data_IF_765155649781
#
_entry.id   IF_765155649781
#
_cell.length_a   1.000
_cell.length_b   1.000
_cell.length_c   1.000
_cell.angle_alpha   90.00
_cell.angle_beta   90.00
_cell.angle_gamma   90.00
#
_symmetry.space_group_name_H-M   'P 1'
#
loop_
_entity.id
_entity.type
_entity.pdbx_description
1 polymer ?
#
# COMPACT_ATOMS: atom_id res chain seq x y z
N UNK A 1 8.43 10.28 -29.93
CA UNK A 1 8.15 11.29 -29.13
C UNK A 1 7.74 9.66 -28.05
N UNK A 2 7.79 9.84 -26.90
CA UNK A 2 7.20 8.45 -25.76
C UNK A 2 5.87 8.64 -25.56
N UNK A 3 5.00 7.63 -25.87
CA UNK A 3 3.53 7.97 -25.70
C UNK A 3 3.26 7.99 -24.30
N UNK A 4 3.59 8.37 -23.09
CA UNK A 4 3.43 8.89 -21.87
C UNK A 4 2.93 10.46 -21.86
N UNK A 5 4.47 11.07 -22.76
CA UNK A 5 4.23 12.55 -23.05
C UNK A 5 3.03 12.58 -24.09
N UNK A 6 3.06 12.32 -25.03
CA UNK A 6 1.83 12.37 -25.78
C UNK A 6 0.47 12.75 -25.23
N UNK A 7 0.46 11.27 -24.45
CA UNK A 7 -0.56 11.41 -23.17
C UNK A 7 -1.19 12.38 -22.65
N UNK A 8 -0.29 12.81 -21.61
CA UNK A 8 -0.16 13.90 -21.00
C UNK A 8 -0.26 15.26 -21.84
N UNK A 9 0.12 15.38 -23.01
CA UNK A 9 0.39 16.87 -24.13
C UNK A 9 -1.25 16.69 -24.24
N UNK A 10 -2.15 15.72 -24.65
CA UNK A 10 -3.39 15.28 -24.86
C UNK A 10 -4.49 15.69 -24.00
N UNK A 11 -4.34 15.39 -22.57
CA UNK A 11 -5.07 15.75 -21.51
C UNK A 11 -4.64 17.16 -21.22
N UNK A 12 -3.53 17.15 -21.01
CA UNK A 12 -3.36 19.37 -21.34
C UNK A 12 -4.01 20.02 -22.21
N UNK A 13 -3.87 19.74 -23.16
CA UNK A 13 -4.73 20.46 -24.32
C UNK A 13 -6.45 20.27 -24.26
N UNK A 14 -6.98 19.16 -23.45
CA UNK A 14 -8.35 18.51 -23.45
C UNK A 14 -8.72 19.56 -22.00
N UNK A 15 -8.20 19.28 -21.73
CA UNK A 15 -8.23 20.08 -19.75
C UNK A 15 -8.93 21.40 -20.19
N UNK A 16 -7.96 22.27 -21.26
CA UNK A 16 -8.95 23.41 -21.32
C UNK A 16 -10.16 23.88 -21.82
N UNK A 17 -11.07 23.09 -22.90
CA UNK A 17 -12.33 23.15 -23.17
C UNK A 17 -13.34 22.00 -22.73
N UNK A 18 -12.77 20.65 -22.08
CA UNK A 18 -13.85 20.30 -21.21
C UNK A 18 -12.75 19.34 -20.19
N UNK A 19 -12.89 20.22 -19.00
CA UNK A 19 -12.37 19.26 -18.31
C UNK A 19 -12.83 17.90 -17.34
N UNK A 20 -13.95 18.21 -17.56
CA UNK A 20 -14.85 16.87 -16.92
C UNK A 20 -14.13 15.22 -17.89
N UNK A 21 -14.22 15.93 -19.13
CA UNK A 21 -14.01 14.71 -19.83
C UNK A 21 -11.79 14.23 -19.60
N UNK A 22 -12.04 15.64 -19.82
CA UNK A 22 -9.91 14.83 -19.22
C UNK A 22 -9.93 14.38 -18.30
N UNK A 23 -11.15 14.62 -17.16
CA UNK A 23 -10.82 14.23 -15.60
C UNK A 23 -10.81 12.77 -15.53
N UNK A 24 -12.15 12.74 -16.78
CA UNK A 24 -12.82 11.50 -16.58
C UNK A 24 -11.23 9.98 -17.51
N UNK A 25 -11.09 10.67 -18.25
CA UNK A 25 -9.68 10.17 -19.63
C UNK A 25 -8.68 9.78 -18.26
N UNK A 26 -8.21 10.55 -17.81
CA UNK A 26 -6.88 11.01 -17.05
C UNK A 26 -7.06 9.74 -15.53
N UNK A 27 -8.59 9.73 -15.31
CA UNK A 27 -8.69 8.62 -14.33
C UNK A 27 -9.04 7.85 -13.95
N UNK A 28 -9.49 7.45 -15.43
CA UNK A 28 -9.36 5.65 -16.50
C UNK A 28 -7.95 5.57 -16.74
N UNK A 29 -7.20 5.88 -17.15
CA UNK A 29 -5.31 5.99 -17.05
C UNK A 29 -4.92 5.65 -15.58
N UNK A 30 -5.22 6.09 -14.53
CA UNK A 30 -5.02 6.34 -13.38
C UNK A 30 -4.87 4.92 -12.47
N UNK A 31 -6.34 4.29 -12.84
CA UNK A 31 -6.98 3.28 -12.30
C UNK A 31 -6.55 1.79 -12.75
N UNK A 32 -5.70 2.27 -14.06
CA UNK A 32 -5.00 1.23 -14.85
C UNK A 32 -4.07 0.50 -14.64
N UNK A 33 -3.54 -0.44 -13.41
CA UNK A 33 -2.63 -1.15 -12.72
C UNK A 33 -1.54 -1.33 -13.69
N UNK A 34 -1.57 -1.52 -15.02
CA UNK A 34 -1.01 -2.12 -16.07
C UNK A 34 -0.87 -3.76 -15.95
N UNK A 35 -0.39 -4.77 -16.45
CA UNK A 35 -0.44 -5.49 -16.86
C UNK A 35 -0.34 -6.39 -15.47
N UNK A 36 -0.77 -7.65 -15.06
CA UNK A 36 -0.42 -7.88 -13.42
C UNK A 36 0.86 -8.87 -13.64
N UNK A 37 1.99 -8.40 -12.79
CA UNK A 37 3.25 -8.91 -12.58
C UNK A 37 2.81 -10.55 -12.44
N UNK A 38 3.82 -11.19 -13.00
CA UNK A 38 3.47 -12.78 -12.55
C UNK A 38 4.61 -12.78 -11.01
N UNK A 39 4.56 -14.03 -10.65
CA UNK A 39 5.74 -13.80 -9.38
C UNK A 39 7.01 -14.27 -9.94
N UNK A 40 7.77 -13.49 -9.10
CA UNK A 40 9.12 -13.75 -9.64
C UNK A 40 9.58 -15.23 -9.22
N UNK A 41 10.82 -15.46 -9.75
CA UNK A 41 11.41 -17.15 -10.00
C UNK A 41 11.69 -17.63 -8.49
N UNK A 42 12.32 -16.59 -7.92
CA UNK A 42 12.79 -16.50 -6.71
C UNK A 42 11.81 -16.75 -5.39
N UNK A 43 10.49 -16.22 -5.65
CA UNK A 43 9.45 -16.34 -4.81
C UNK A 43 8.38 -17.25 -5.09
N UNK A 44 8.84 -18.16 -5.38
CA UNK A 44 7.70 -19.35 -6.17
C UNK A 44 7.36 -20.37 -5.75
N UNK A 45 8.95 -20.64 -4.94
CA UNK A 45 8.78 -21.52 -4.00
C UNK A 45 8.05 -21.28 -2.52
N UNK A 46 7.73 -20.35 -2.32
CA UNK A 46 7.52 -19.78 -0.64
C UNK A 46 5.66 -19.42 -0.92
N UNK A 47 5.57 -18.63 -2.65
CA UNK A 47 4.47 -18.90 -2.36
C UNK A 47 3.57 -19.96 -2.99
N UNK A 48 4.01 -20.90 -3.78
CA UNK A 48 3.24 -21.98 -3.93
C UNK A 48 2.71 -22.89 -2.51
N UNK A 49 3.80 -22.69 -1.14
CA UNK A 49 3.41 -23.24 0.06
C UNK A 49 1.97 -22.22 0.59
N UNK A 50 1.37 -21.38 -0.22
CA UNK A 50 -0.16 -20.47 0.84
C UNK A 50 -1.09 -21.45 0.48
N UNK A 51 -1.68 -21.55 1.19
CA UNK A 51 -3.03 -21.87 1.14
C UNK A 51 -4.03 -20.42 0.51
N UNK A 52 -4.51 -21.11 -0.67
CA UNK A 52 -5.00 -19.32 -1.87
C UNK A 52 -6.61 -20.06 -1.87
N UNK A 53 -7.73 -19.02 -1.05
CA UNK A 53 -8.55 -19.14 -1.64
C UNK A 53 -9.18 -17.60 -1.80
N UNK A 54 -10.53 -17.66 -2.61
CA UNK A 54 -11.33 -16.63 -2.88
C UNK A 54 -11.71 -15.85 -2.04
N UNK A 55 -11.83 -14.54 -1.85
CA UNK A 55 -12.89 -13.88 -0.89
C UNK A 55 -13.65 -12.62 -1.91
N UNK A 56 -14.50 -13.09 -1.64
CA UNK A 56 -15.67 -11.44 -2.31
C UNK A 56 -15.75 -10.33 -1.72
N UNK A 57 -15.44 -9.35 -2.40
CA UNK A 57 -15.48 -8.16 -1.70
C UNK A 57 -16.60 -7.16 -2.99
N UNK A 58 -17.40 -6.68 -2.70
CA UNK A 58 -18.46 -6.04 -3.74
C UNK A 58 -18.90 -6.72 -4.91
N UNK A 59 -17.79 -6.28 -6.00
CA UNK A 59 -17.95 -6.83 -7.54
C UNK A 59 -16.47 -8.06 -7.49
N UNK A 60 -15.62 -7.84 -6.77
CA UNK A 60 -14.46 -8.71 -6.80
C UNK A 60 -14.19 -10.13 -6.17
N UNK A 61 -13.72 -10.88 -7.44
CA UNK A 61 -13.03 -12.25 -6.46
C UNK A 61 -11.72 -11.92 -6.18
N UNK A 62 -11.21 -11.96 -5.02
CA UNK A 62 -10.05 -11.81 -4.46
C UNK A 62 -9.27 -13.07 -4.03
N UNK A 63 -8.06 -12.96 -4.36
CA UNK A 63 -7.36 -13.59 -4.38
C UNK A 63 -6.81 -13.91 -3.37
N UNK A 64 -7.05 -14.54 -1.92
CA UNK A 64 -6.16 -14.19 -0.25
C UNK A 64 -4.77 -15.43 -0.45
N UNK A 65 -3.93 -15.24 0.21
CA UNK A 65 -2.88 -16.14 1.37
C UNK A 65 -2.64 -16.40 2.15
N UNK A 66 -2.46 -17.45 2.53
CA UNK A 66 -2.06 -17.80 4.09
C UNK A 66 -1.31 -18.74 4.08
N UNK A 67 -0.57 -18.69 4.82
CA UNK A 67 0.53 -19.44 5.17
C UNK A 67 0.56 -19.36 7.14
N UNK A 68 1.35 -20.94 7.11
CA UNK A 68 1.28 -21.92 8.47
C UNK A 68 0.40 -21.70 9.15
N UNK A 69 -0.04 -22.39 9.92
CA UNK A 69 -1.08 -22.65 10.83
C UNK A 69 -2.18 -22.24 11.34
N UNK A 70 -2.29 -21.03 10.92
CA UNK A 70 -3.26 -20.07 11.23
C UNK A 70 -2.80 -19.62 12.47
N UNK A 71 -1.50 -19.63 13.54
CA UNK A 71 -1.64 -19.29 14.81
C UNK A 71 -1.09 -18.22 14.65
N UNK A 72 -1.14 -17.12 15.47
CA UNK A 72 -0.07 -16.00 15.13
C UNK A 72 -0.35 -15.26 14.07
N UNK A 73 -1.44 -14.81 13.62
CA UNK A 73 -1.58 -14.13 12.36
C UNK A 73 -0.64 -12.64 11.60
N UNK A 74 -0.34 -12.61 10.85
CA UNK A 74 0.06 -11.09 10.10
C UNK A 74 0.00 -11.17 8.99
N UNK A 75 -0.71 -9.95 8.98
CA UNK A 75 -1.20 -9.22 7.91
C UNK A 75 -0.23 -8.13 6.79
N UNK A 76 0.01 -8.93 5.70
CA UNK A 76 1.01 -8.36 4.65
C UNK A 76 -0.06 -7.53 3.44
N UNK A 77 0.39 -6.34 3.77
CA UNK A 77 -0.31 -5.37 2.51
C UNK A 77 0.44 -4.77 1.86
N UNK A 78 0.32 -5.24 0.76
CA UNK A 78 1.31 -4.76 -0.70
C UNK A 78 0.66 -3.66 -1.13
N UNK A 79 1.89 -3.09 -1.96
CA UNK A 79 2.14 -1.48 -2.47
C UNK A 79 1.08 -1.29 -4.31
N UNK A 80 1.13 -0.71 -4.71
CA UNK A 80 0.71 -0.14 -6.50
C UNK A 80 1.50 -1.08 -7.09
N UNK A 81 1.09 -1.70 -8.09
CA UNK A 81 1.75 -2.24 -9.58
C UNK A 81 2.78 -3.63 -8.87
N UNK A 82 1.81 -4.08 -7.27
CA UNK A 82 2.78 -5.83 -6.71
C UNK A 82 1.55 -6.52 -6.98
N UNK A 83 2.03 -7.56 -5.61
CA UNK A 83 1.63 -8.72 -4.84
C UNK A 83 1.87 -9.18 -4.04
N UNK A 84 0.76 -10.53 -3.14
CA UNK A 84 1.18 -11.01 -2.11
C UNK A 84 2.47 -11.37 -1.93
N UNK A 85 2.93 -12.12 -3.45
CA UNK A 85 4.32 -12.77 -3.42
C UNK A 85 5.55 -11.58 -3.30
N UNK A 86 5.12 -10.59 -3.31
CA UNK A 86 6.36 -9.34 -2.81
C UNK A 86 7.33 -9.72 -1.30
N UNK A 87 6.11 -9.92 -0.24
CA UNK A 87 6.94 -10.57 0.87
C UNK A 87 7.03 -11.78 0.87
N UNK A 88 7.73 -12.37 -0.21
CA UNK A 88 8.28 -14.23 -0.22
C UNK A 88 9.12 -14.06 0.96
N UNK A 89 10.41 -13.36 0.71
CA UNK A 89 11.47 -13.38 1.76
C UNK A 89 10.99 -12.80 3.31
N UNK A 90 10.32 -12.05 3.68
CA UNK A 90 9.88 -11.87 4.85
C UNK A 90 8.92 -12.92 5.47
N UNK A 91 7.98 -13.28 4.34
CA UNK A 91 7.05 -14.94 4.91
C UNK A 91 7.73 -15.85 5.38
N UNK A 92 9.06 -16.01 4.65
CA UNK A 92 9.91 -17.05 5.27
C UNK A 92 9.91 -16.86 6.42
N UNK A 93 11.16 -16.11 6.60
CA UNK A 93 11.16 -15.79 7.85
C UNK A 93 10.35 -15.60 9.18
N UNK A 94 8.72 -15.27 8.77
CA UNK A 94 7.91 -15.41 9.97
C UNK A 94 7.44 -16.98 10.00
N UNK A 95 7.35 -17.46 8.60
CA UNK A 95 7.53 -18.82 8.95
C UNK A 95 8.31 -19.76 10.17
N UNK A 96 9.58 -19.41 10.05
CA UNK A 96 10.39 -19.94 10.69
C UNK A 96 10.37 -19.63 12.06
N UNK A 97 9.65 -18.63 12.39
CA UNK A 97 9.44 -18.12 13.65
C UNK A 97 8.27 -18.40 13.92
N UNK A 98 7.43 -19.28 13.20
CA UNK A 98 6.29 -19.77 13.99
C UNK A 98 4.90 -19.11 14.04
N UNK A 99 5.00 -17.96 13.13
CA UNK A 99 4.06 -17.04 12.46
C UNK A 99 3.17 -17.31 11.60
N UNK A 100 2.22 -17.24 10.83
CA UNK A 100 1.12 -17.08 9.86
C UNK A 100 0.73 -15.99 9.37
N UNK A 101 1.37 -15.46 8.31
CA UNK A 101 1.21 -14.23 7.01
C UNK A 101 0.25 -14.77 6.59
N UNK A 102 -0.33 -13.70 6.54
CA UNK A 102 -1.79 -13.75 5.57
C UNK A 102 -2.02 -12.50 4.63
N UNK A 103 -2.12 -12.34 3.36
CA UNK A 103 -1.62 -11.41 2.27
C UNK A 103 -3.18 -11.25 1.23
N UNK A 104 -3.40 -10.52 0.38
CA UNK A 104 -4.20 -10.96 -0.81
C UNK A 104 -3.27 -9.96 -1.99
N UNK A 105 -4.06 -10.72 -2.84
CA UNK A 105 -3.70 -9.35 -4.39
C UNK A 105 -4.99 -8.65 -4.73
N UNK A 106 -4.84 -7.35 -4.34
CA UNK A 106 -5.39 -6.24 -4.65
C UNK A 106 -6.18 -6.77 -6.09
N UNK A 107 -7.39 -5.74 -6.18
CA UNK A 107 -8.28 -5.80 -7.73
C UNK A 107 -7.61 -5.26 -8.69
N UNK A 108 -7.80 -5.84 -9.56
CA UNK A 108 -6.29 -5.63 -10.70
C UNK A 108 -4.80 -5.81 -10.63
N UNK A 109 -4.37 -6.86 -9.81
CA UNK A 109 -3.10 -7.35 -9.19
C UNK A 109 -3.55 -8.54 -8.97
N UNK A 110 -1.98 -8.90 -9.38
CA UNK A 110 -1.05 -10.50 -8.73
C UNK A 110 -2.55 -11.50 -9.95
N UNK A 111 -3.32 -12.14 -9.01
CA UNK A 111 -3.86 -12.88 -9.55
C UNK A 111 -5.93 -12.31 -9.13
N UNK A 112 -5.83 -11.75 -8.27
CA UNK A 112 -6.94 -10.75 -8.69
C UNK A 112 -7.42 -10.18 -9.87
N UNK A 113 -8.55 -10.64 -10.81
CA UNK A 113 -8.92 -9.74 -11.91
C UNK A 113 -9.35 -8.72 -11.79
N UNK A 114 -10.04 -7.84 -12.73
CA UNK A 114 -10.47 -6.99 -12.89
C UNK A 114 -10.11 -5.65 -12.64
N UNK A 115 -10.35 -4.19 -12.53
CA UNK A 115 -9.47 -3.00 -12.39
C UNK A 115 -8.92 -2.77 -11.55
N UNK A 116 -8.41 -2.04 -11.11
CA UNK A 116 -7.82 -1.52 -9.41
C UNK A 116 -8.90 -1.16 -8.93
N UNK A 117 -8.80 -1.63 -7.38
CA UNK A 117 -10.01 -1.26 -6.39
C UNK A 117 -9.07 -0.13 -5.78
N UNK A 118 -10.15 0.45 -4.93
CA UNK A 118 -10.12 1.95 -3.92
C UNK A 118 -9.55 1.59 -2.73
N UNK A 119 -9.57 2.39 -1.92
CA UNK A 119 -8.88 2.62 -0.35
C UNK A 119 -10.15 1.51 -0.22
N UNK A 120 -11.62 2.26 -0.51
CA UNK A 120 -12.37 1.32 0.57
C UNK A 120 -12.62 -0.01 0.79
N UNK A 121 -12.00 -0.58 -0.90
CA UNK A 121 -11.71 -1.76 -1.08
C UNK A 121 -11.05 -2.78 -0.06
N UNK A 122 -9.83 -1.91 -0.07
CA UNK A 122 -8.68 -2.77 0.72
C UNK A 122 -9.35 -2.29 2.02
N UNK A 123 -10.08 -1.62 2.84
CA UNK A 123 -10.27 -1.74 4.18
C UNK A 123 -11.47 -2.68 4.13
N UNK A 124 -12.17 -3.39 3.24
CA UNK A 124 -13.23 -3.76 3.30
C UNK A 124 -12.57 -5.30 3.81
N UNK A 125 -11.58 -5.63 2.56
CA UNK A 125 -10.19 -6.92 2.59
C UNK A 125 -9.99 -6.99 3.68
N UNK A 126 -9.46 -6.26 4.33
CA UNK A 126 -8.67 -5.95 5.57
C UNK A 126 -9.72 -7.13 6.28
N UNK A 127 -10.90 -5.93 7.01
CA UNK A 127 -11.68 -6.55 7.98
C UNK A 127 -12.16 -7.69 7.67
N UNK A 128 -12.70 -8.54 6.79
CA UNK A 128 -12.95 -9.73 6.17
C UNK A 128 -11.78 -10.74 6.93
N UNK A 129 -10.35 -10.20 6.46
CA UNK A 129 -9.35 -10.79 6.53
C UNK A 129 -9.20 -11.27 8.33
N UNK A 130 -9.17 -10.24 8.97
CA UNK A 130 -9.39 -9.93 10.81
C UNK A 130 -10.61 -10.83 10.52
N UNK A 131 -11.49 -11.06 10.37
CA UNK A 131 -13.07 -11.75 11.19
C UNK A 131 -12.60 -13.18 10.43
N UNK A 132 -11.75 -13.36 9.42
CA UNK A 132 -11.55 -14.86 9.30
C UNK A 132 -10.27 -15.55 9.86
N UNK A 133 -9.31 -14.61 10.59
CA UNK A 133 -8.06 -14.90 11.13
C UNK A 133 -8.08 -14.57 12.34
N UNK A 134 -8.37 -13.52 12.88
CA UNK A 134 -8.84 -13.31 14.08
C UNK A 134 -7.55 -11.79 13.99
N UNK A 135 -6.97 -11.34 15.52
CA UNK A 135 -6.46 -10.62 15.85
C UNK A 135 -5.38 -10.25 15.11
N UNK A 136 -4.39 -9.19 14.51
CA UNK A 136 -3.19 -9.94 14.17
C UNK A 136 -1.91 -9.51 15.06
N UNK A 137 -0.88 -10.08 15.05
CA UNK A 137 0.18 -10.03 15.87
C UNK A 137 0.81 -8.62 15.06
N UNK A 138 0.70 -8.57 13.86
CA UNK A 138 1.30 -7.72 13.39
C UNK A 138 0.80 -7.62 12.01
N UNK A 139 0.53 -5.86 11.48
CA UNK A 139 0.63 -5.71 10.11
C UNK A 139 1.40 -4.73 9.59
N UNK A 140 1.82 -5.41 8.39
CA UNK A 140 3.32 -5.07 7.73
C UNK A 140 2.78 -4.35 6.47
N UNK A 141 2.97 -2.69 5.87
CA UNK A 141 2.30 -2.47 4.90
C UNK A 141 3.99 -2.30 3.94
N UNK A 142 3.37 -2.33 2.79
CA UNK A 142 4.57 -1.87 1.69
C UNK A 142 3.91 -0.44 0.77
N UNK A 143 4.33 0.50 1.05
CA UNK A 143 4.15 1.65 0.06
C UNK A 143 2.71 2.36 0.56
N UNK A 144 1.47 1.98 -0.46
CA UNK A 144 0.25 2.21 -1.23
C UNK A 144 -0.79 1.20 -0.09
N UNK A 145 -0.24 -0.07 0.38
CA UNK A 145 -0.23 -0.76 1.59
C UNK A 145 -0.44 -0.13 2.66
N UNK A 146 1.11 0.41 2.72
CA UNK A 146 1.42 1.08 4.49
C UNK A 146 0.18 2.06 4.71
N UNK A 147 -0.36 3.07 3.68
CA UNK A 147 -1.22 3.73 3.91
C UNK A 147 -2.61 3.05 4.03
N UNK A 148 -3.29 1.99 3.26
CA UNK A 148 -4.49 1.39 3.94
C UNK A 148 -4.27 0.87 5.33
N UNK A 149 -3.26 -0.01 5.62
CA UNK A 149 -2.43 -0.42 7.10
C UNK A 149 -3.29 0.47 8.17
N UNK A 150 -2.53 2.14 8.09
CA UNK A 150 -2.70 2.99 9.36
C UNK A 150 -4.24 3.26 8.67
N UNK A 151 -4.83 3.11 7.55
CA UNK A 151 -6.15 3.70 7.68
C UNK A 151 -7.34 2.16 8.42
N UNK A 152 -6.85 1.05 8.06
CA UNK A 152 -7.68 0.16 8.45
C UNK A 152 -7.46 0.21 9.90
N UNK A 153 -6.36 0.43 10.78
CA UNK A 153 -6.30 0.56 11.91
C UNK A 153 -6.84 1.42 12.73
N UNK A 154 -6.83 2.44 12.08
CA UNK A 154 -8.02 3.80 12.77
C UNK A 154 -9.40 3.46 12.66
N UNK A 155 -9.68 2.59 11.50
CA UNK A 155 -10.95 2.06 11.50
C UNK A 155 -11.48 1.29 12.13
N UNK A 156 -10.60 0.31 13.00
CA UNK A 156 -11.18 -0.43 14.38
C UNK A 156 -10.62 -1.93 13.78
N UNK A 157 -9.72 -1.97 13.14
CA UNK A 157 -8.93 -3.26 12.96
C UNK A 157 -7.69 -3.76 14.02
N UNK A 158 -7.80 -4.65 14.51
CA UNK A 158 -6.84 -5.05 15.89
C UNK A 158 -5.66 -5.56 15.55
N UNK A 159 -4.53 -5.23 16.15
CA UNK A 159 -3.05 -5.15 15.63
C UNK A 159 -2.14 -5.28 16.70
N UNK A 160 -1.52 -5.89 17.08
CA UNK A 160 -0.42 -5.34 18.25
C UNK A 160 0.32 -4.63 17.60
N UNK A 161 1.30 -4.59 16.43
CA UNK A 161 2.43 -3.74 16.19
C UNK A 161 2.09 -3.39 14.71
N UNK A 162 2.45 -2.50 14.17
CA UNK A 162 2.36 -1.98 12.75
C UNK A 162 3.55 -1.97 12.10
N UNK A 163 4.43 -2.13 11.41
CA UNK A 163 5.80 -1.87 10.25
C UNK A 163 4.64 -1.41 8.97
N UNK A 164 5.83 -0.24 8.71
CA UNK A 164 5.73 0.93 7.46
C UNK A 164 6.81 0.92 6.43
N UNK A 165 6.50 0.30 5.63
CA UNK A 165 7.99 -0.06 4.48
C UNK A 165 7.39 1.06 3.00
N UNK A 166 8.55 2.16 3.28
CA UNK A 166 8.50 2.79 1.46
C UNK A 166 7.40 3.76 2.17
N UNK A 167 6.68 4.31 3.13
CA UNK A 167 5.40 4.64 3.36
C UNK A 167 4.87 5.60 2.52
N UNK A 168 3.61 5.91 1.79
CA UNK A 168 2.96 7.22 1.55
C UNK A 168 2.42 7.85 2.66
N UNK A 169 2.42 8.63 2.86
CA UNK A 169 2.01 9.29 3.86
C UNK A 169 0.53 10.43 3.48
N UNK A 170 0.41 10.87 2.53
CA UNK A 170 -0.54 11.55 2.27
C UNK A 170 -1.06 10.76 0.76
N UNK A 171 -2.56 10.47 0.97
CA UNK A 171 -3.17 10.11 -0.10
C UNK A 171 -3.02 11.33 -1.66
N UNK A 172 -2.69 12.64 -1.42
CA UNK A 172 -2.49 13.57 -2.47
C UNK A 172 -1.13 13.12 -3.41
N UNK A 173 -0.16 12.68 -2.41
CA UNK A 173 1.01 12.19 -3.05
C UNK A 173 0.96 10.81 -4.15
N UNK A 174 0.28 10.10 -3.84
CA UNK A 174 -0.25 9.14 -5.03
C UNK A 174 -0.58 9.64 -5.89
N UNK A 175 -1.43 10.80 -6.35
CA UNK A 175 -1.89 11.37 -7.58
C UNK A 175 -0.43 12.30 -8.10
N UNK A 176 0.12 12.95 -7.07
CA UNK A 176 1.11 13.61 -7.50
C UNK A 176 2.19 12.63 -8.47
N UNK A 177 2.25 11.80 -8.28
CA UNK A 177 3.21 10.65 -8.63
C UNK A 177 2.79 10.52 -10.16
N UNK A 178 1.22 10.22 -10.24
CA UNK A 178 0.98 10.12 -11.66
C UNK A 178 0.99 10.74 -12.79
N UNK A 179 0.60 12.64 -11.97
CA UNK A 179 0.45 13.77 -12.65
C UNK A 179 2.02 14.18 -13.02
N UNK A 180 2.91 13.68 -12.16
CA UNK A 180 4.55 14.44 -12.48
C UNK A 180 4.80 12.94 -13.56
N UNK A 181 4.25 11.50 -13.64
CA UNK A 181 5.03 10.84 -14.70
C UNK A 181 4.01 11.31 -16.20
N UNK A 182 2.27 11.73 -15.78
CA UNK A 182 2.19 12.42 -17.38
C UNK A 182 2.75 13.93 -17.23
N UNK A 183 3.26 14.23 -16.87
CA UNK A 183 3.19 16.12 -16.90
C UNK A 183 2.26 16.40 -17.13
N UNK A 184 1.20 16.33 -16.08
CA UNK A 184 0.24 17.36 -16.42
C UNK A 184 0.12 18.36 -15.41
N UNK A 185 -0.65 18.96 -16.04
CA UNK A 185 -0.94 20.72 -15.93
C UNK A 185 -1.78 20.71 -14.63
N UNK A 186 -1.67 22.14 -13.57
CA UNK A 186 -2.84 22.23 -12.32
C UNK A 186 -3.97 21.91 -12.71
N UNK A 187 -4.68 22.68 -14.11
CA UNK A 187 -5.81 22.18 -14.52
C UNK A 187 -6.33 20.92 -15.07
N UNK A 188 -5.53 19.82 -15.50
CA UNK A 188 -5.63 18.58 -15.98
C UNK A 188 -5.56 17.77 -14.35
N UNK A 189 -4.51 18.38 -13.43
CA UNK A 189 -4.31 17.48 -12.17
C UNK A 189 -5.92 17.69 -11.23
N UNK A 190 -6.48 19.07 -11.49
CA UNK A 190 -7.69 19.71 -10.63
C UNK A 190 -8.87 18.60 -11.22
N UNK A 191 -8.81 18.62 -12.69
CA UNK A 191 -10.04 17.93 -12.91
C UNK A 191 -10.09 15.94 -12.65
N UNK A 192 -9.00 15.60 -12.60
CA UNK A 192 -9.01 14.46 -12.61
C UNK A 192 -9.09 14.08 -10.93
N UNK A 193 -9.01 14.90 -9.79
CA UNK A 193 -9.10 14.79 -8.63
C UNK A 193 -10.79 15.07 -8.70
N UNK A 194 -11.53 15.91 -9.23
CA UNK A 194 -12.69 16.35 -9.31
C UNK A 194 -13.26 14.83 -9.88
N UNK A 195 -12.67 14.38 -10.78
CA UNK A 195 -13.03 12.76 -11.49
C UNK A 195 -13.31 11.74 -10.64
N UNK A 196 -12.22 11.48 -9.43
CA UNK A 196 -11.79 10.53 -8.74
C UNK A 196 -12.94 10.64 -7.70
N UNK A 197 -13.05 12.02 -7.02
CA UNK A 197 -14.53 12.34 -6.10
C UNK A 197 -15.36 12.06 -6.53
N UNK A 198 -15.88 12.42 -7.79
CA UNK A 198 -16.71 11.96 -7.94
C UNK A 198 -17.15 10.54 -8.20
N UNK A 199 -16.58 9.73 -9.18
CA UNK A 199 -16.88 8.83 -9.14
C UNK A 199 -16.70 7.74 -7.90
N UNK A 200 -16.11 7.83 -7.06
CA UNK A 200 -15.61 6.70 -6.17
C UNK A 200 -16.16 7.35 -4.34
N UNK A 201 -16.20 8.64 -4.52
CA UNK A 201 -16.80 9.41 -3.37
C UNK A 201 -18.08 9.97 -3.37
N UNK A 202 -18.86 9.71 -4.12
CA UNK A 202 -19.88 10.97 -4.28
C UNK A 202 -19.68 12.11 -4.23
N UNK A 203 -18.65 12.75 -4.66
CA UNK A 203 -18.78 14.34 -4.97
C UNK A 203 -17.72 15.23 -3.05
N UNK A 204 -17.50 14.06 -2.50
CA UNK A 204 -16.65 14.46 -1.13
C UNK A 204 -15.35 14.92 -1.74
N UNK A 205 -14.93 16.21 -1.36
CA UNK A 205 -13.54 16.66 -1.59
C UNK A 205 -12.73 16.77 -0.17
N UNK A 206 -13.13 15.94 1.00
CA UNK A 206 -12.45 15.85 2.42
C UNK A 206 -11.61 14.34 2.08
N UNK A 207 -11.99 13.57 1.21
CA UNK A 207 -11.11 12.16 1.00
C UNK A 207 -9.41 12.22 0.72
N UNK A 208 -8.83 13.27 0.54
CA UNK A 208 -7.84 13.59 0.41
C UNK A 208 -6.89 13.87 1.76
N UNK A 209 -7.88 14.87 2.84
CA UNK A 209 -7.05 14.34 4.21
C UNK A 209 -7.27 13.23 4.68
N UNK A 210 -8.66 12.81 4.78
CA UNK A 210 -9.44 11.20 5.44
C UNK A 210 -8.77 10.48 5.42
N UNK A 211 -8.28 10.48 4.13
CA UNK A 211 -7.50 8.86 3.58
C UNK A 211 -6.07 9.21 3.80
N UNK A 212 -5.33 10.46 3.93
CA UNK A 212 -4.25 10.62 4.25
C UNK A 212 -4.09 9.95 5.67
N UNK A 213 -2.42 9.43 5.70
CA UNK A 213 -1.83 8.25 6.47
C UNK A 213 -1.56 8.84 8.14
N UNK A 214 -1.54 10.56 7.59
CA UNK A 214 -1.46 11.39 9.07
C UNK A 214 -2.48 11.92 9.82
N UNK A 215 -3.61 11.75 8.97
CA UNK A 215 -4.66 12.17 9.49
C UNK A 215 -5.34 11.43 10.76
N UNK A 216 -5.25 11.92 12.17
CA UNK A 216 -5.75 11.15 13.00
C UNK A 216 -4.53 10.33 13.27
N UNK A 217 -3.33 10.41 13.10
CA UNK A 217 -2.22 9.24 13.46
C UNK A 217 -1.84 9.09 14.30
N UNK A 218 -2.01 10.54 15.43
CA UNK A 218 -1.73 10.04 17.09
C UNK A 218 -3.11 9.75 17.70
N UNK A 219 -3.91 8.87 16.94
CA UNK A 219 -4.81 7.82 17.83
C UNK A 219 -4.55 6.21 17.52
N UNK A 220 -3.44 6.15 16.70
CA UNK A 220 -2.95 5.05 16.67
C UNK A 220 -2.15 4.67 17.94
N UNK A 221 -2.54 3.66 18.81
CA UNK A 221 -2.32 3.08 20.26
C UNK A 221 -1.03 2.30 20.40
N UNK A 222 -0.90 1.60 18.81
CA UNK A 222 0.19 0.13 19.11
C UNK A 222 1.15 1.14 18.35
N UNK A 223 2.48 0.27 18.77
CA UNK A 223 3.88 0.36 18.45
C UNK A 223 3.93 0.46 17.08
N UNK A 224 4.58 1.31 16.80
CA UNK A 224 5.00 1.32 14.81
C UNK A 224 6.28 1.56 14.58
N UNK A 225 6.65 0.98 13.65
CA UNK A 225 8.29 0.87 12.87
C UNK A 225 7.67 1.36 11.76
N UNK A 226 8.43 2.28 11.39
CA UNK A 226 8.63 2.88 10.08
C UNK A 226 10.31 2.21 9.37
N UNK A 227 10.20 2.00 8.32
CA UNK A 227 11.64 1.70 7.00
C UNK A 227 11.36 2.25 6.01
N UNK A 228 12.66 3.11 5.51
CA UNK A 228 12.69 4.28 4.43
C UNK A 228 13.82 4.18 4.11
N UNK A 229 14.25 3.85 3.16
CA UNK A 229 15.17 4.36 1.78
C UNK A 229 15.48 5.91 1.69
N UNK A 230 16.59 6.56 2.20
CA UNK A 230 16.84 7.85 1.48
C UNK A 230 16.64 8.05 0.15
N UNK A 231 17.21 7.17 -0.20
CA UNK A 231 17.15 7.21 -2.13
C UNK A 231 16.64 6.72 -3.02
N UNK A 232 15.05 6.60 -1.68
CA UNK A 232 13.55 6.24 -2.77
C UNK A 232 12.97 7.35 -3.91
N UNK A 233 13.29 6.36 -4.99
CA UNK A 233 13.11 7.46 -6.33
C UNK A 233 11.66 7.47 -6.06
N UNK A 234 10.61 6.86 -5.87
CA UNK A 234 9.26 6.26 -6.04
C UNK A 234 8.64 7.47 -4.46
N UNK A 235 8.88 6.85 -3.53
CA UNK A 235 8.01 8.24 -2.44
C UNK A 235 9.02 8.46 -1.65
N UNK A 236 9.42 9.77 -1.56
CA UNK A 236 10.37 10.91 -0.67
C UNK A 236 10.21 10.08 0.58
N UNK A 237 11.36 10.20 1.04
CA UNK A 237 11.92 9.64 2.45
C UNK A 237 11.08 10.59 3.66
N UNK A 238 10.70 12.03 3.03
CA UNK A 238 10.05 12.98 3.72
C UNK A 238 8.63 12.51 4.21
N UNK A 239 8.23 11.39 3.90
CA UNK A 239 6.75 11.03 3.98
C UNK A 239 6.75 10.30 5.14
N UNK A 240 7.91 9.77 5.48
CA UNK A 240 8.47 8.57 6.45
C UNK A 240 8.17 9.47 7.53
N UNK A 241 9.14 10.45 7.51
CA UNK A 241 9.31 11.57 8.67
C UNK A 241 8.27 12.26 8.87
N UNK A 242 7.07 13.01 7.82
CA UNK A 242 5.75 13.60 8.49
C UNK A 242 4.88 12.24 8.95
N UNK A 243 4.92 10.85 8.77
CA UNK A 243 4.28 9.74 9.82
C UNK A 243 4.52 9.26 10.43
N UNK A 244 6.29 9.46 10.93
CA UNK A 244 6.61 9.85 12.71
C UNK A 244 6.51 10.75 13.41
N UNK A 245 6.12 12.38 12.94
CA UNK A 245 6.18 13.38 13.43
C UNK A 245 4.25 13.13 13.90
N UNK A 246 3.29 12.27 13.04
CA UNK A 246 2.14 12.72 12.96
C UNK A 246 1.54 11.51 14.07
N UNK A 247 2.31 10.20 14.19
CA UNK A 247 1.98 9.30 15.25
C UNK A 247 2.70 9.67 16.21
N UNK A 248 3.57 9.96 16.40
CA UNK A 248 4.54 10.96 17.52
C UNK A 248 5.22 9.39 18.43
N UNK A 249 5.43 9.39 19.62
CA UNK A 249 6.41 8.50 20.31
C UNK A 249 6.17 7.03 20.62
N UNK A 250 4.98 6.99 19.80
CA UNK A 250 5.12 5.19 19.73
C UNK A 250 5.54 4.82 18.26
N UNK A 251 5.84 5.83 17.68
CA UNK A 251 7.06 5.17 16.34
C UNK A 251 8.17 5.79 16.43
N UNK A 252 9.02 4.74 15.49
CA UNK A 252 10.26 4.67 15.34
C UNK A 252 11.12 4.88 13.84
N UNK A 253 11.68 5.48 13.28
CA UNK A 253 12.35 5.37 12.05
C UNK A 253 13.32 4.75 12.07
N UNK A 254 13.41 4.07 11.16
CA UNK A 254 14.80 3.37 10.40
C UNK A 254 15.13 4.08 9.03
N UNK A 255 16.20 4.62 8.80
CA UNK A 255 16.68 5.13 7.68
C UNK A 255 17.21 4.05 6.79
N UNK A 256 17.59 3.37 5.99
CA UNK A 256 18.39 2.67 5.26
C UNK A 256 18.85 3.45 3.87
N UNK A 257 19.94 3.38 3.27
CA UNK A 257 20.71 4.09 2.05
C UNK A 257 21.26 3.42 1.52
N UNK A 258 20.90 3.35 -0.17
CA UNK A 258 20.98 2.19 -0.99
C UNK A 258 20.05 0.74 -1.81
N UNK A 259 18.79 0.80 -0.94
CA UNK A 259 17.87 -0.30 -1.22
C UNK A 259 16.82 0.52 -2.08
N UNK A 260 16.45 1.83 -2.06
CA UNK A 260 15.68 2.46 -3.24
C UNK A 260 14.25 2.18 -2.15
N UNK A 261 12.78 2.09 -3.00
CA UNK A 261 11.96 1.94 -3.26
C UNK A 261 11.51 0.04 -2.83
N UNK A 262 12.07 -0.67 -3.16
CA UNK A 262 11.87 -2.32 -3.45
C UNK A 262 12.99 -2.89 -2.48
N UNK A 263 14.15 -2.60 -2.17
CA UNK A 263 15.50 -3.07 -1.69
C UNK A 263 15.01 -3.64 0.02
N UNK A 264 14.32 -2.98 0.70
CA UNK A 264 13.81 -3.54 1.74
C UNK A 264 13.44 -4.78 1.88
N UNK A 265 12.94 -4.88 0.43
CA UNK A 265 11.95 -6.39 0.54
C UNK A 265 13.07 -7.79 0.86
N UNK A 266 14.54 -7.92 0.57
CA UNK A 266 15.26 -8.83 0.53
C UNK A 266 16.81 -8.24 1.04
N UNK A 267 16.96 -7.07 1.50
CA UNK A 267 17.63 -6.54 2.95
C UNK A 267 17.42 -7.17 3.76
N UNK A 268 18.77 -8.23 4.45
CA UNK A 268 18.90 -8.71 5.59
C UNK A 268 18.83 -8.38 6.88
N UNK A 269 18.98 -7.27 6.48
CA UNK A 269 19.27 -6.31 8.30
C UNK A 269 17.83 -5.62 8.12
N UNK A 270 17.15 -5.03 7.12
CA UNK A 270 15.55 -4.92 7.29
C UNK A 270 14.67 -5.67 7.66
N UNK A 271 14.97 -6.87 7.14
CA UNK A 271 14.34 -8.43 7.34
C UNK A 271 14.34 -8.84 8.85
N UNK A 272 15.54 -8.22 9.38
CA UNK A 272 16.06 -8.67 11.05
C UNK A 272 15.22 -7.76 11.76
N UNK A 273 15.38 -6.46 11.77
CA UNK A 273 14.30 -5.27 12.32
C UNK A 273 13.29 -5.70 11.89
N UNK A 274 12.61 -5.99 11.14
CA UNK A 274 10.87 -5.89 10.82
C UNK A 274 10.63 -7.28 11.93
N UNK A 275 11.42 -8.48 11.72
CA UNK A 275 11.15 -9.71 12.37
C UNK A 275 11.20 -9.45 14.36
N UNK A 276 12.23 -9.13 13.95
CA UNK A 276 12.73 -8.70 15.73
C UNK A 276 11.82 -7.88 16.71
N UNK A 277 11.05 -6.91 15.57
CA UNK A 277 9.76 -5.85 16.16
C UNK A 277 8.46 -6.60 16.26
N UNK A 278 8.10 -7.45 15.21
CA UNK A 278 7.20 -8.45 15.77
C UNK A 278 7.03 -9.34 16.52
N UNK A 279 8.22 -10.19 16.86
CA UNK A 279 8.44 -10.37 18.24
C UNK A 279 8.62 -9.91 19.39
N UNK A 280 8.06 -8.38 19.29
CA UNK A 280 8.08 -7.95 20.92
C UNK A 280 9.42 -7.23 21.06
N UNK A 281 10.06 -7.02 20.03
CA UNK A 281 11.51 -6.23 20.77
C UNK A 281 11.48 -4.38 19.94
N UNK A 282 11.84 -3.66 21.04
CA UNK A 282 11.92 -2.32 20.82
C UNK A 282 12.56 -1.83 19.19
N UNK A 283 11.66 -1.31 18.75
CA UNK A 283 12.01 -0.72 17.20
C UNK A 283 13.74 0.03 17.85
N UNK A 284 14.71 -0.09 16.82
CA UNK A 284 15.77 -0.05 17.54
C UNK A 284 15.91 1.77 16.94
N UNK A 285 16.69 2.53 17.83
CA UNK A 285 16.83 4.06 17.99
C UNK A 285 17.38 3.87 16.75
N UNK A 286 17.07 5.20 16.13
CA UNK A 286 17.92 5.76 14.93
C UNK A 286 18.70 6.23 14.94
#
# INVERSE_FOLDING_TARGET
MNTIALTGTALNALALPAPALAGELARRLWVRGGPARPVADQDRDVHALARVETLHVGEWEVATYAWGDGARPVLLAHGWRSRASWFAPLVRRLLDLGYSPVSWDAPGHGATGGRSGTVLDALEIIGLLQSRHGRFNAVVGHSLGALFSVHALREGIDADRLVLLSSVADFETVIAGFAAELRLRPRAVAALRTAIERRYFGGDTTVWTRFSATHDAHTLTLPVLLLHDREDPMIPHAQSRRLLAAIGERARLVTTSGLRHNGIRTDADSLDRITAFVQGAPAPLS
#
